data_IF_464618826727
#
_entry.id   IF_464618826727
#
_cell.length_a   1.000
_cell.length_b   1.000
_cell.length_c   1.000
_cell.angle_alpha   90.00
_cell.angle_beta   90.00
_cell.angle_gamma   90.00
#
_symmetry.space_group_name_H-M   'P 1'
#
loop_
_entity.id
_entity.type
_entity.pdbx_description
1 polymer ?
#
# COMPACT_ATOMS: atom_id res chain seq x y z
N UNK A 1 15.06 0.03 -59.42
CA UNK A 1 13.64 0.29 -58.31
C UNK A 1 13.65 1.22 -57.58
N UNK A 2 13.17 2.05 -57.68
CA UNK A 2 13.12 3.67 -56.75
C UNK A 2 11.66 3.55 -55.86
N UNK A 3 11.78 3.38 -54.69
CA UNK A 3 11.19 3.68 -53.90
C UNK A 3 10.85 5.09 -52.92
N UNK A 4 9.69 5.22 -53.81
CA UNK A 4 9.24 6.73 -53.58
C UNK A 4 8.67 6.71 -52.17
N UNK A 5 8.99 7.14 -50.58
CA UNK A 5 7.87 7.04 -49.80
C UNK A 5 7.74 8.90 -49.62
N UNK A 6 6.15 8.43 -50.19
CA UNK A 6 5.55 9.72 -49.93
C UNK A 6 4.86 9.75 -48.53
N UNK A 7 6.14 10.52 -47.72
CA UNK A 7 5.54 11.42 -46.70
C UNK A 7 4.52 12.39 -46.16
N UNK A 8 3.27 12.29 -46.33
CA UNK A 8 2.11 13.61 -46.24
C UNK A 8 2.20 13.84 -44.94
N UNK A 9 3.07 15.70 -44.88
CA UNK A 9 2.68 15.99 -43.74
C UNK A 9 1.36 17.25 -43.91
N UNK A 10 0.09 16.15 -43.12
CA UNK A 10 -0.89 16.75 -42.60
C UNK A 10 -1.11 16.89 -41.10
N UNK A 11 -0.31 18.22 -41.00
CA UNK A 11 -0.55 18.96 -39.61
C UNK A 11 -2.05 18.93 -39.29
N UNK A 12 -2.56 18.19 -38.34
CA UNK A 12 -3.88 18.06 -37.84
C UNK A 12 -4.32 19.56 -37.47
N UNK A 13 -5.44 20.01 -38.33
CA UNK A 13 -5.87 21.58 -38.49
C UNK A 13 -6.21 21.79 -36.87
N UNK A 14 -5.79 23.12 -36.22
CA UNK A 14 -6.01 23.61 -34.96
C UNK A 14 -7.59 23.33 -34.33
N UNK A 15 -8.46 23.47 -35.50
CA UNK A 15 -10.02 22.91 -35.30
C UNK A 15 -9.89 21.60 -34.79
N UNK A 16 -9.43 20.64 -35.62
CA UNK A 16 -9.52 19.00 -35.01
C UNK A 16 -8.82 19.18 -33.61
N UNK A 17 -7.50 19.35 -33.11
CA UNK A 17 -7.50 19.48 -32.03
C UNK A 17 -8.23 20.18 -30.37
N UNK A 18 -9.09 21.50 -31.53
CA UNK A 18 -9.71 22.04 -30.22
C UNK A 18 -11.21 21.10 -30.18
N UNK A 19 -11.44 20.53 -30.90
CA UNK A 19 -12.21 19.47 -30.73
C UNK A 19 -12.00 18.45 -30.36
N UNK A 20 -10.94 17.58 -30.13
CA UNK A 20 -10.42 16.45 -29.33
C UNK A 20 -10.30 17.41 -28.15
N UNK A 21 -9.82 18.13 -27.89
CA UNK A 21 -9.95 18.52 -26.25
C UNK A 21 -11.13 18.72 -25.61
N UNK A 22 -12.44 19.57 -26.63
CA UNK A 22 -13.67 19.20 -25.85
C UNK A 22 -14.13 17.91 -25.97
N UNK A 23 -13.85 17.05 -26.49
CA UNK A 23 -14.19 15.55 -26.72
C UNK A 23 -13.66 14.75 -25.44
N UNK A 24 -12.48 15.42 -25.21
CA UNK A 24 -11.66 15.07 -23.60
C UNK A 24 -12.58 15.02 -22.48
N UNK A 25 -12.51 16.90 -22.53
CA UNK A 25 -13.17 17.51 -21.39
C UNK A 25 -14.71 17.08 -20.85
N UNK A 26 -15.50 16.51 -22.38
CA UNK A 26 -16.75 16.05 -21.81
C UNK A 26 -17.19 14.97 -21.90
N UNK A 27 -16.02 14.17 -22.49
CA UNK A 27 -16.23 12.74 -21.66
C UNK A 27 -15.84 12.49 -20.53
N UNK A 28 -15.20 13.76 -19.69
CA UNK A 28 -14.49 13.40 -18.68
C UNK A 28 -15.90 13.74 -17.55
N UNK A 29 -17.01 13.65 -17.68
CA UNK A 29 -18.19 14.28 -16.77
C UNK A 29 -18.87 13.49 -16.23
N UNK A 30 -18.64 11.90 -16.39
CA UNK A 30 -19.73 10.96 -16.00
C UNK A 30 -19.15 9.56 -15.49
N UNK A 31 -18.59 9.05 -16.42
CA UNK A 31 -18.28 7.53 -15.81
C UNK A 31 -16.72 7.68 -16.10
N UNK A 32 -15.88 8.79 -15.84
CA UNK A 32 -14.26 9.20 -16.03
C UNK A 32 -14.14 9.67 -14.62
N UNK A 33 -14.41 10.09 -13.83
CA UNK A 33 -14.71 10.61 -12.66
C UNK A 33 -14.60 9.28 -11.39
N UNK A 34 -15.19 8.50 -11.33
CA UNK A 34 -15.07 7.34 -10.72
C UNK A 34 -13.28 6.19 -11.46
N UNK A 35 -13.29 6.34 -12.96
CA UNK A 35 -12.03 5.53 -13.21
C UNK A 35 -10.94 6.50 -13.11
N UNK A 36 -10.70 8.06 -13.08
CA UNK A 36 -9.77 8.60 -12.60
C UNK A 36 -9.70 8.53 -10.67
N UNK A 37 -10.56 8.42 -10.23
CA UNK A 37 -10.96 8.18 -8.89
C UNK A 37 -9.81 6.81 -8.57
N UNK A 38 -10.21 5.56 -9.03
CA UNK A 38 -9.92 4.42 -9.03
C UNK A 38 -8.72 4.34 -9.04
N UNK A 39 -7.84 4.71 -10.41
CA UNK A 39 -6.72 4.96 -11.16
C UNK A 39 -5.98 6.05 -9.98
N UNK A 40 -6.70 6.60 -9.31
CA UNK A 40 -6.11 7.86 -8.35
C UNK A 40 -5.69 7.03 -7.35
N UNK A 41 -6.67 5.98 -6.43
CA UNK A 41 -5.93 5.10 -5.64
C UNK A 41 -4.96 4.02 -5.70
N UNK A 42 -5.01 3.44 -6.84
CA UNK A 42 -3.66 2.55 -6.98
C UNK A 42 -2.40 3.51 -7.27
N UNK A 43 -2.75 5.20 -7.96
CA UNK A 43 -1.20 5.68 -7.65
C UNK A 43 -0.30 5.72 -6.48
N UNK A 44 -1.80 5.67 -5.18
CA UNK A 44 -1.62 5.82 -4.02
C UNK A 44 -0.51 4.78 -3.26
N UNK A 45 -0.99 3.49 -4.15
CA UNK A 45 -0.58 2.06 -3.32
C UNK A 45 0.40 1.50 -4.13
N UNK A 46 1.11 2.88 -5.16
CA UNK A 46 2.62 2.57 -5.49
C UNK A 46 3.60 3.44 -4.89
N UNK A 47 2.99 4.46 -3.61
CA UNK A 47 4.14 5.08 -3.22
C UNK A 47 3.59 5.28 -1.62
N UNK A 48 4.83 4.47 -1.23
CA UNK A 48 4.18 5.23 0.37
C UNK A 48 5.37 6.38 0.70
N UNK A 49 4.49 7.20 1.50
CA UNK A 49 5.36 8.33 2.47
C UNK A 49 5.30 8.23 4.23
N UNK A 50 6.07 7.97 4.70
CA UNK A 50 5.41 8.52 6.30
C UNK A 50 6.73 9.27 7.04
N UNK A 51 5.94 10.42 7.92
CA UNK A 51 6.68 11.54 8.57
C UNK A 51 6.71 11.13 9.69
N UNK A 52 7.44 10.83 10.79
CA UNK A 52 8.09 10.37 11.85
C UNK A 52 8.32 11.62 13.06
N UNK A 53 7.37 11.72 13.67
CA UNK A 53 7.63 12.81 15.20
C UNK A 53 7.91 12.10 16.37
N UNK A 54 9.23 12.15 16.58
CA UNK A 54 9.20 10.97 18.06
C UNK A 54 10.80 10.91 19.01
N UNK A 55 10.99 9.99 19.44
CA UNK A 55 12.16 9.82 19.66
C UNK A 55 12.85 8.49 19.51
N UNK A 56 14.29 8.71 19.09
CA UNK A 56 14.94 6.93 18.62
C UNK A 56 15.92 6.62 20.24
N UNK A 57 15.30 5.57 20.28
CA UNK A 57 15.39 4.98 21.55
C UNK A 57 16.96 4.39 21.35
N UNK A 58 17.70 3.94 22.32
CA UNK A 58 19.20 3.76 22.40
C UNK A 58 19.22 2.30 21.60
N UNK A 59 19.48 1.67 20.54
CA UNK A 59 19.98 1.10 19.89
C UNK A 59 20.49 -0.48 20.47
N UNK A 60 19.84 -1.71 20.32
CA UNK A 60 20.44 -2.89 20.68
C UNK A 60 21.90 -3.55 20.39
N UNK A 61 22.19 -2.53 19.28
CA UNK A 61 23.82 -2.86 19.07
C UNK A 61 24.80 -2.76 20.10
N UNK A 62 24.31 -1.70 21.01
CA UNK A 62 25.32 -0.89 22.00
C UNK A 62 24.93 -1.86 23.40
N UNK A 63 23.65 -2.75 23.50
CA UNK A 63 23.36 -4.01 24.36
C UNK A 63 23.38 -4.85 24.45
N UNK A 64 24.79 -5.99 24.56
CA UNK A 64 24.28 -7.03 23.53
C UNK A 64 23.86 -7.86 24.88
N UNK A 65 23.25 -8.55 24.19
CA UNK A 65 21.65 -9.61 25.10
C UNK A 65 20.64 -8.53 26.02
N UNK A 66 19.97 -8.21 25.61
CA UNK A 66 18.68 -7.91 26.45
C UNK A 66 17.68 -6.55 25.78
N UNK A 67 16.61 -7.23 25.66
CA UNK A 67 15.56 -6.39 24.68
C UNK A 67 15.43 -5.05 25.76
N UNK A 68 15.55 -3.87 24.58
CA UNK A 68 15.66 -2.90 25.86
C UNK A 68 14.45 -2.63 26.54
N UNK A 69 15.07 -2.84 27.75
CA UNK A 69 13.39 -2.43 29.13
C UNK A 69 13.37 -0.89 29.19
N UNK A 70 12.44 -0.47 29.46
CA UNK A 70 11.75 0.66 29.38
C UNK A 70 12.39 1.24 30.67
N UNK A 71 13.25 2.30 30.22
CA UNK A 71 14.08 3.69 31.07
C UNK A 71 15.33 3.27 31.32
N UNK A 72 16.05 2.91 30.56
CA UNK A 72 17.38 2.48 29.91
C UNK A 72 17.74 4.06 29.41
N UNK A 73 18.46 4.76 30.25
CA UNK A 73 19.28 6.22 29.52
C UNK A 73 19.88 6.45 28.25
N UNK A 74 20.11 7.07 27.32
CA UNK A 74 21.33 7.00 26.45
C UNK A 74 22.48 7.50 27.26
N UNK A 75 23.33 6.95 26.73
CA UNK A 75 24.60 7.70 26.86
C UNK A 75 25.36 8.67 26.53
N UNK A 76 25.73 10.21 27.38
CA UNK A 76 25.80 11.37 26.90
C UNK A 76 26.45 11.69 26.18
N UNK A 77 27.32 11.04 24.94
CA UNK A 77 27.72 10.84 23.90
C UNK A 77 27.37 10.10 22.71
N UNK A 78 26.26 9.34 22.58
CA UNK A 78 25.79 8.81 22.21
C UNK A 78 24.24 9.36 21.52
N UNK A 79 24.43 9.65 19.95
CA UNK A 79 23.26 10.39 19.32
C UNK A 79 22.30 8.97 18.88
N UNK A 80 21.01 8.92 19.44
CA UNK A 80 20.78 7.56 18.76
C UNK A 80 19.66 7.76 17.04
N UNK A 81 20.47 6.83 16.17
CA UNK A 81 20.31 7.16 15.17
C UNK A 81 19.21 6.18 15.12
N UNK A 82 18.50 5.78 13.79
CA UNK A 82 17.62 4.88 13.36
C UNK A 82 17.29 4.97 11.85
N UNK A 83 18.13 3.80 11.04
CA UNK A 83 18.31 4.13 9.88
C UNK A 83 17.59 2.39 9.25
N UNK A 84 17.01 2.38 8.34
CA UNK A 84 17.25 0.99 7.34
C UNK A 84 16.69 1.64 5.86
N UNK A 85 17.47 0.66 5.11
CA UNK A 85 17.50 0.87 3.72
C UNK A 85 17.22 -0.73 3.08
N UNK A 86 16.38 -0.74 1.57
CA UNK A 86 15.52 -1.92 1.72
C UNK A 86 15.27 -1.99 -0.15
N UNK A 87 15.78 -2.80 -0.62
CA UNK A 87 15.66 -3.04 -1.88
C UNK A 87 14.74 -4.05 -2.03
N UNK A 88 14.97 -5.05 -1.76
CA UNK A 88 14.07 -5.68 -1.67
C UNK A 88 13.16 -6.80 -0.70
N UNK A 89 12.31 -8.14 -0.17
CA UNK A 89 12.36 -8.54 0.38
C UNK A 89 13.54 -9.73 1.32
N UNK A 90 14.55 -9.57 0.10
CA UNK A 90 15.97 -10.68 0.46
C UNK A 90 16.81 -9.31 0.92
N UNK A 91 16.61 -8.01 0.35
CA UNK A 91 18.01 -7.49 0.25
C UNK A 91 17.20 -6.12 1.19
N UNK A 92 17.40 -6.55 2.28
CA UNK A 92 17.16 -5.28 3.43
C UNK A 92 18.65 -4.87 4.69
N UNK A 93 18.50 -3.76 5.29
CA UNK A 93 19.18 -3.44 5.89
C UNK A 93 18.90 -2.60 6.72
N UNK A 94 19.12 -2.89 8.31
CA UNK A 94 18.33 -1.53 9.41
C UNK A 94 18.70 -1.94 10.87
N UNK A 95 18.65 -0.99 11.54
CA UNK A 95 19.20 -0.96 12.68
C UNK A 95 18.36 0.60 13.47
N UNK A 96 17.73 -0.03 14.62
CA UNK A 96 17.88 0.90 15.46
C UNK A 96 16.71 0.54 16.63
N UNK A 97 15.51 1.27 17.37
CA UNK A 97 15.09 1.39 17.83
C UNK A 97 14.12 2.99 17.99
N UNK A 98 12.72 3.00 18.02
CA UNK A 98 12.13 4.12 18.19
C UNK A 98 11.00 4.14 18.59
N UNK A 99 10.32 5.42 19.31
CA UNK A 99 8.91 5.28 19.45
C UNK A 99 8.52 6.49 18.69
N UNK A 100 7.53 6.94 18.08
CA UNK A 100 6.71 8.52 17.40
C UNK A 100 5.76 8.21 17.24
N UNK A 101 5.52 9.71 16.88
CA UNK A 101 3.86 9.61 16.25
C UNK A 101 4.13 9.86 14.63
N UNK A 102 3.73 8.67 14.26
CA UNK A 102 3.85 8.91 12.44
C UNK A 102 2.53 9.67 12.01
N UNK A 103 2.69 9.98 10.84
CA UNK A 103 2.22 10.60 9.87
C UNK A 103 1.97 10.41 8.57
N UNK A 104 1.10 10.14 7.55
CA UNK A 104 1.17 9.72 6.58
C UNK A 104 0.01 8.38 5.96
N UNK A 105 0.99 7.65 5.17
CA UNK A 105 -0.01 6.74 4.47
C UNK A 105 0.78 5.00 4.91
N UNK A 106 0.04 4.35 4.87
CA UNK A 106 -0.27 2.91 4.95
C UNK A 106 -0.83 2.32 4.25
N UNK A 107 -0.57 1.26 3.18
CA UNK A 107 -1.48 1.48 2.04
C UNK A 107 -2.00 2.43 1.70
N UNK A 108 -3.70 2.19 1.69
CA UNK A 108 -4.34 2.87 1.26
C UNK A 108 -4.88 4.09 2.08
N UNK A 109 -4.73 3.69 3.68
CA UNK A 109 -5.04 4.47 4.74
C UNK A 109 -3.98 5.32 5.00
N UNK A 110 -5.21 6.88 4.91
CA UNK A 110 -3.80 7.99 5.55
C UNK A 110 -4.25 8.69 6.82
N UNK A 111 -3.37 9.00 7.80
CA UNK A 111 -3.97 9.52 8.84
C UNK A 111 -2.36 9.06 9.48
N UNK A 112 -2.58 9.39 11.01
CA UNK A 112 -2.08 9.30 12.22
C UNK A 112 -1.87 8.14 13.36
N UNK A 113 -1.30 7.68 13.63
CA UNK A 113 -0.71 6.69 14.58
C UNK A 113 0.18 7.05 15.37
N UNK A 114 0.85 6.23 16.47
CA UNK A 114 1.75 5.95 17.42
C UNK A 114 2.62 5.05 16.79
N UNK A 115 3.20 4.62 17.03
CA UNK A 115 4.38 3.53 16.26
C UNK A 115 5.17 3.64 17.57
N UNK A 116 5.81 1.92 17.74
CA UNK A 116 6.93 1.54 18.58
C UNK A 116 7.48 0.61 17.10
N UNK A 117 8.77 0.79 17.31
CA UNK A 117 9.77 -0.22 16.07
C UNK A 117 11.13 -0.44 16.85
N UNK A 118 11.06 -1.70 16.86
CA UNK A 118 12.62 -2.35 16.92
C UNK A 118 13.25 -3.15 15.25
N UNK A 119 14.60 -2.46 14.56
CA UNK A 119 14.84 -3.31 14.03
C UNK A 119 16.33 -3.80 14.01
N UNK A 120 16.84 -4.77 13.73
CA UNK A 120 17.98 -5.41 13.35
C UNK A 120 18.38 -5.87 12.64
N UNK A 121 19.56 -6.14 11.89
CA UNK A 121 19.76 -7.41 11.30
C UNK A 121 20.43 -6.85 9.27
N UNK A 122 20.63 -7.49 8.70
CA UNK A 122 20.93 -7.80 7.56
C UNK A 122 20.35 -8.78 6.27
N UNK A 123 19.57 -8.61 5.40
CA UNK A 123 18.80 -9.40 4.62
C UNK A 123 18.12 -10.26 5.34
N UNK A 124 18.31 -11.86 5.03
CA UNK A 124 17.70 -12.97 5.70
C UNK A 124 17.53 -12.86 7.03
N UNK A 125 18.39 -12.54 7.82
CA UNK A 125 18.82 -12.50 9.56
C UNK A 125 18.22 -11.00 9.60
N UNK A 126 16.97 -10.65 9.29
CA UNK A 126 16.49 -9.58 9.59
C UNK A 126 15.35 -9.55 10.69
N UNK A 127 15.06 -9.07 12.08
CA UNK A 127 14.46 -9.12 13.10
C UNK A 127 13.72 -7.50 13.04
N UNK A 128 12.55 -7.69 12.46
CA UNK A 128 11.67 -6.28 13.13
C UNK A 128 10.67 -6.54 14.06
N UNK A 129 10.13 -6.04 15.11
CA UNK A 129 8.65 -5.54 16.14
C UNK A 129 8.54 -4.37 15.70
N UNK A 130 7.48 -4.27 15.21
CA UNK A 130 6.01 -3.40 15.36
C UNK A 130 5.19 -3.38 15.86
N UNK A 131 4.93 -1.88 16.51
CA UNK A 131 3.48 -2.16 17.59
C UNK A 131 3.16 -0.61 17.01
N UNK A 132 1.75 -0.86 16.44
CA UNK A 132 0.96 0.67 16.07
C UNK A 132 -0.44 0.68 16.95
N UNK A 133 -0.53 2.12 16.86
CA UNK A 133 -1.72 2.37 18.32
C UNK A 133 -2.64 3.56 16.99
N UNK A 134 -3.92 2.95 16.74
CA UNK A 134 -4.39 4.10 15.25
C UNK A 134 -4.61 5.62 16.97
N UNK A 135 -4.28 6.53 15.85
CA UNK A 135 -4.84 7.77 16.73
C UNK A 135 -6.30 8.85 15.91
N UNK A 136 -6.02 8.53 14.67
CA UNK A 136 -6.60 9.88 13.65
C UNK A 136 -6.48 8.97 12.45
N UNK A 137 -7.57 9.05 11.29
CA UNK A 137 -7.13 8.62 10.13
C UNK A 137 -8.31 8.31 9.04
N UNK A 138 -8.21 7.95 8.18
CA UNK A 138 -9.21 7.58 7.18
C UNK A 138 -10.02 6.11 7.82
N UNK A 139 -11.58 5.43 7.20
CA UNK A 139 -11.57 4.08 7.83
C UNK A 139 -10.59 2.76 7.16
N UNK A 140 -9.84 3.18 6.28
CA UNK A 140 -8.93 2.10 5.61
C UNK A 140 -7.77 2.09 6.96
N UNK A 141 -7.28 2.92 7.25
CA UNK A 141 -6.32 2.76 8.20
C UNK A 141 -6.60 3.06 9.58
N UNK A 142 -7.58 2.69 10.22
CA UNK A 142 -8.53 2.31 11.62
C UNK A 142 -8.98 1.03 11.34
N UNK A 143 -9.37 0.69 10.03
CA UNK A 143 -9.38 -0.91 9.82
C UNK A 143 -8.21 -1.47 9.78
N UNK A 144 -6.83 -1.08 8.99
CA UNK A 144 -5.81 -1.71 9.26
C UNK A 144 -5.19 -1.93 10.48
N UNK A 145 -5.66 -1.14 11.44
CA UNK A 145 -4.59 -0.68 12.51
C UNK A 145 -5.52 -1.78 14.07
N UNK A 146 -6.65 -1.29 14.07
CA UNK A 146 -7.51 -2.09 14.58
C UNK A 146 -7.89 -3.73 14.54
N UNK A 147 -8.26 -3.91 13.42
CA UNK A 147 -8.78 -4.90 12.84
C UNK A 147 -7.92 -5.82 12.82
N UNK A 148 -6.57 -5.65 11.89
CA UNK A 148 -5.32 -6.44 11.45
C UNK A 148 -4.85 -7.04 12.81
N UNK A 149 -4.93 -6.70 13.81
CA UNK A 149 -4.67 -7.34 14.96
C UNK A 149 -5.53 -8.79 15.51
N UNK A 150 -7.03 -8.85 15.33
CA UNK A 150 -7.79 -9.63 15.55
C UNK A 150 -7.41 -10.66 13.91
N UNK A 151 -6.59 -11.58 13.86
CA UNK A 151 -6.52 -12.28 13.06
C UNK A 151 -7.23 -13.33 13.49
N UNK A 152 -8.64 -13.39 12.80
CA UNK A 152 -9.64 -14.57 13.32
C UNK A 152 -10.07 -15.30 11.71
N UNK A 153 -9.62 -16.42 11.25
CA UNK A 153 -10.14 -17.16 10.53
C UNK A 153 -10.01 -17.22 8.63
N UNK A 154 -11.03 -16.06 8.89
CA UNK A 154 -11.53 -15.21 7.15
C UNK A 154 -10.95 -14.58 6.66
N UNK A 155 -9.23 -14.37 7.15
CA UNK A 155 -8.10 -13.89 7.02
C UNK A 155 -7.58 -14.22 5.24
N UNK A 156 -7.99 -15.04 4.73
CA UNK A 156 -7.36 -15.15 3.46
C UNK A 156 -7.79 -14.82 2.09
N UNK A 157 -9.14 -14.20 2.01
CA UNK A 157 -9.83 -13.63 1.14
C UNK A 157 -9.15 -11.92 1.67
N UNK A 158 -9.47 -11.47 2.50
CA UNK A 158 -9.23 -10.01 3.29
C UNK A 158 -7.28 -9.94 2.98
N UNK A 159 -6.63 -10.76 2.76
CA UNK A 159 -5.17 -11.19 2.54
C UNK A 159 -5.10 -11.06 1.05
N UNK A 160 -6.14 -11.19 0.01
CA UNK A 160 -6.09 -10.64 -1.47
C UNK A 160 -6.46 -8.76 -1.58
N UNK A 161 -6.77 -8.51 -1.01
CA UNK A 161 -7.35 -6.92 -0.76
C UNK A 161 -6.64 -6.15 0.25
N UNK A 162 -6.03 -6.82 1.14
CA UNK A 162 -4.91 -6.38 2.27
C UNK A 162 -4.43 -5.50 1.59
N UNK A 163 -4.27 -4.17 1.62
CA UNK A 163 -3.59 -3.01 1.52
C UNK A 163 -1.64 -3.65 2.07
N UNK A 164 -1.37 -3.84 1.58
CA UNK A 164 0.17 -3.95 1.41
C UNK A 164 1.26 -3.15 2.72
N UNK A 165 1.17 -3.79 3.83
CA UNK A 165 2.34 -3.01 4.75
C UNK A 165 3.49 -2.93 4.22
N UNK A 166 4.13 -2.17 3.45
CA UNK A 166 5.54 -2.13 2.81
C UNK A 166 6.27 -2.21 3.82
N UNK A 167 6.31 -1.30 5.38
CA UNK A 167 6.98 -1.54 6.48
C UNK A 167 7.10 -2.41 7.21
N UNK A 168 5.94 -3.72 6.76
CA UNK A 168 6.12 -4.76 7.89
C UNK A 168 7.28 -5.60 7.09
N UNK A 169 7.87 -6.29 7.29
CA UNK A 169 9.26 -7.27 6.42
C UNK A 169 8.51 -8.80 6.09
N UNK A 170 7.17 -9.33 6.97
CA UNK A 170 6.45 -10.42 5.92
C UNK A 170 5.34 -9.63 4.89
N UNK A 171 5.09 -8.84 5.13
CA UNK A 171 3.98 -8.30 4.37
C UNK A 171 4.22 -7.94 3.06
N UNK A 172 5.59 -7.16 2.88
CA UNK A 172 6.04 -6.95 1.59
C UNK A 172 6.10 -7.57 0.23
N UNK A 173 5.92 -7.02 -0.66
CA UNK A 173 6.70 -7.53 -1.87
C UNK A 173 7.78 -8.10 -2.18
N UNK A 174 8.19 -8.96 -3.27
CA UNK A 174 9.62 -9.25 -3.40
C UNK A 174 10.25 -8.38 -4.05
N UNK A 175 9.92 -7.24 -4.74
CA UNK A 175 10.20 -6.31 -5.54
C UNK A 175 10.03 -4.59 -4.65
N UNK A 176 9.52 -4.57 -3.57
CA UNK A 176 9.49 -3.45 -3.04
C UNK A 176 11.04 -2.51 -2.78
N UNK A 177 10.88 -1.53 -2.88
CA UNK A 177 12.21 -0.40 -3.00
C UNK A 177 11.68 0.73 -1.93
N UNK A 178 12.19 1.01 -0.76
CA UNK A 178 11.83 1.67 0.13
C UNK A 178 13.08 2.08 1.42
N UNK A 179 13.27 3.36 1.58
CA UNK A 179 14.36 3.72 2.40
C UNK A 179 13.59 4.75 3.75
N UNK A 180 14.18 4.23 4.83
CA UNK A 180 13.57 4.85 6.46
C UNK A 180 15.06 5.63 6.77
N UNK A 181 14.93 6.89 7.17
CA UNK A 181 15.80 7.17 8.28
C UNK A 181 15.18 8.40 9.44
N UNK A 182 15.57 7.95 10.83
CA UNK A 182 15.37 8.84 11.51
C UNK A 182 16.52 9.38 12.94
N UNK A 183 16.22 10.75 12.68
CA UNK A 183 17.45 11.33 13.13
C UNK A 183 16.80 11.96 14.59
N UNK A 184 17.26 11.21 15.42
CA UNK A 184 16.55 12.24 16.95
C UNK A 184 15.70 11.64 17.14
N UNK A 185 14.64 13.21 16.68
CA UNK A 185 13.60 13.32 16.90
C UNK A 185 12.94 13.29 14.96
N UNK A 186 13.09 13.45 14.62
CA UNK A 186 12.65 13.29 12.92
C UNK A 186 12.75 12.10 12.28
N UNK A 187 11.78 11.82 11.55
CA UNK A 187 12.23 10.32 10.55
C UNK A 187 11.53 10.91 9.67
N UNK A 188 12.15 9.94 8.08
CA UNK A 188 10.99 9.90 7.24
C UNK A 188 11.10 8.58 6.32
N UNK A 189 10.12 7.94 6.24
CA UNK A 189 10.28 6.79 5.28
C UNK A 189 9.28 6.41 4.54
N UNK A 190 10.19 6.18 3.08
CA UNK A 190 9.99 6.04 1.52
C UNK A 190 9.95 4.68 1.21
N UNK A 191 8.57 4.64 0.60
CA UNK A 191 8.41 3.21 -0.10
C UNK A 191 8.39 3.45 -1.65
N UNK A 192 8.47 2.58 -2.34
CA UNK A 192 7.77 2.72 -3.67
C UNK A 192 7.57 0.90 -3.89
N UNK A 193 6.91 0.77 -4.66
CA UNK A 193 5.96 -0.47 -5.19
C UNK A 193 5.91 -1.01 -6.86
N UNK A 194 7.12 -1.27 -7.14
CA UNK A 194 7.49 -1.26 -8.73
C UNK A 194 5.84 -2.04 -9.54
N UNK A 195 5.33 -2.93 -8.83
CA UNK A 195 4.40 -3.94 -9.16
C UNK A 195 3.17 -2.98 -9.48
N UNK A 196 3.01 -2.66 -8.15
CA UNK A 196 1.62 -1.32 -8.84
C UNK A 196 1.83 -0.53 -9.58
N UNK A 197 2.97 0.01 -9.81
CA UNK A 197 3.31 1.37 -10.23
C UNK A 197 3.56 0.50 -11.81
N UNK A 198 3.72 -0.83 -12.17
CA UNK A 198 3.24 -0.84 -13.57
C UNK A 198 1.94 -1.32 -14.07
N UNK A 199 0.89 -2.57 -12.67
CA UNK A 199 -0.42 -2.06 -13.04
C UNK A 199 -1.26 -0.85 -13.06
N UNK A 200 -0.59 0.19 -12.09
CA UNK A 200 -1.29 1.49 -12.83
C UNK A 200 -1.12 1.60 -13.47
N UNK A 201 0.52 1.85 -14.72
CA UNK A 201 0.90 2.19 -15.87
C UNK A 201 -0.33 1.28 -16.98
N UNK A 202 -0.25 0.73 -16.59
CA UNK A 202 -1.15 -0.61 -17.65
C UNK A 202 -2.49 -0.64 -17.81
N UNK A 203 -3.26 0.13 -16.59
CA UNK A 203 -4.64 0.31 -16.33
C UNK A 203 -5.04 1.39 -17.03
N UNK A 204 -3.87 2.29 -16.86
CA UNK A 204 -4.66 3.89 -18.17
C UNK A 204 -4.57 3.31 -19.41
N UNK A 205 -4.44 2.06 -19.98
CA UNK A 205 -4.52 1.18 -21.16
C UNK A 205 -5.43 0.44 -21.04
N UNK A 206 -5.92 0.57 -19.92
CA UNK A 206 -6.99 -0.71 -20.22
C UNK A 206 -6.99 -1.87 -19.15
N UNK A 207 -5.22 -2.24 -19.39
CA UNK A 207 -5.07 -3.62 -18.92
C UNK A 207 -4.72 -3.62 -17.50
N UNK A 208 -5.51 -4.77 -17.01
CA UNK A 208 -5.23 -5.14 -15.43
C UNK A 208 -4.60 -6.28 -15.43
N UNK A 209 -3.56 -6.48 -14.54
CA UNK A 209 -2.99 -7.39 -14.64
C UNK A 209 -3.23 -8.69 -13.25
N UNK A 210 -3.70 -7.54 -12.15
CA UNK A 210 -3.64 -7.88 -10.94
C UNK A 210 -5.14 -8.36 -10.64
N UNK A 211 -6.06 -7.57 -11.34
CA UNK A 211 -7.33 -7.99 -11.15
C UNK A 211 -8.22 -7.65 -10.01
N UNK A 212 -7.44 -6.61 -9.51
CA UNK A 212 -7.54 -6.21 -7.58
C UNK A 212 -8.09 -4.72 -7.73
N UNK A 213 -8.53 -4.41 -9.06
CA UNK A 213 -9.60 -3.11 -9.47
C UNK A 213 -10.84 -3.62 -8.63
N UNK A 214 -11.56 -2.67 -7.72
CA UNK A 214 -12.82 -2.58 -6.94
C UNK A 214 -13.70 -2.65 -7.93
N UNK A 215 -13.81 -2.78 -9.08
CA UNK A 215 -14.54 -2.53 -10.29
C UNK A 215 -14.55 -4.31 -10.07
N UNK A 216 -13.67 -4.89 -10.45
CA UNK A 216 -13.49 -6.55 -10.36
C UNK A 216 -14.43 -6.98 -9.03
N UNK A 217 -13.65 -6.58 -7.97
CA UNK A 217 -13.90 -7.02 -6.98
C UNK A 217 -15.60 -6.59 -6.52
N UNK A 218 -16.63 -5.91 -6.98
CA UNK A 218 -17.79 -6.02 -7.08
C UNK A 218 -18.33 -6.13 -8.39
N UNK A 219 -17.63 -6.53 -8.60
CA UNK A 219 -18.27 -7.74 -10.15
C UNK A 219 -18.77 -9.06 -9.07
N UNK A 220 -17.47 -9.82 -8.91
CA UNK A 220 -17.39 -11.30 -8.52
C UNK A 220 -18.17 -10.95 -6.66
N UNK A 221 -18.53 -9.66 -6.25
CA UNK A 221 -19.42 -9.89 -5.01
C UNK A 221 -20.52 -10.13 -5.46
N UNK A 222 -21.02 -9.33 -6.45
CA UNK A 222 -22.49 -9.26 -7.33
C UNK A 222 -22.68 -10.83 -7.49
N UNK A 223 -21.75 -11.54 -8.04
CA UNK A 223 -21.88 -12.67 -8.82
C UNK A 223 -22.09 -13.53 -7.54
N UNK A 224 -20.92 -13.74 -6.61
CA UNK A 224 -21.50 -14.62 -5.20
C UNK A 224 -23.01 -13.90 -4.89
N UNK A 225 -23.36 -12.99 -4.78
CA UNK A 225 -24.92 -12.72 -3.88
C UNK A 225 -26.21 -13.11 -5.00
N UNK A 226 -25.77 -13.05 -5.85
CA UNK A 226 -26.41 -13.83 -6.89
C UNK A 226 -26.55 -15.46 -6.95
N UNK A 227 -25.53 -15.83 -6.45
CA UNK A 227 -25.56 -17.37 -6.35
C UNK A 227 -26.17 -17.97 -5.19
N UNK A 228 -25.75 -17.21 -3.96
CA UNK A 228 -26.19 -17.50 -2.69
C UNK A 228 -28.05 -17.25 -2.67
N UNK A 229 -28.26 -16.33 -3.56
CA UNK A 229 -29.98 -15.66 -3.44
C UNK A 229 -30.49 -17.87 -4.48
N UNK A 230 -29.75 -17.90 -5.23
CA UNK A 230 -30.17 -19.16 -6.03
C UNK A 230 -30.08 -19.91 -4.98
N UNK A 231 -29.27 -20.73 -4.38
CA UNK A 231 -29.02 -21.72 -3.62
C UNK A 231 -30.23 -21.94 -2.56
N UNK A 232 -30.54 -20.64 -2.42
CA UNK A 232 -31.81 -20.48 -1.32
C UNK A 232 -33.01 -20.68 -1.66
N UNK A 233 -32.98 -20.11 -2.53
CA UNK A 233 -34.89 -20.36 -3.40
C UNK A 233 -34.46 -21.90 -4.14
N UNK A 234 -33.39 -23.11 -4.01
CA UNK A 234 -33.84 -24.02 -3.96
C UNK A 234 -33.79 -24.89 -3.09
N UNK A 235 -33.37 -24.39 -1.94
CA UNK A 235 -33.81 -25.21 -0.73
C UNK A 235 -34.56 -25.29 -0.28
N UNK A 236 -35.64 -24.00 -0.27
CA UNK A 236 -36.93 -23.76 -0.38
C UNK A 236 -38.33 -24.60 -1.04
N UNK A 237 -37.70 -24.23 -2.34
CA UNK A 237 -38.62 -25.43 -3.21
C UNK A 237 -38.64 -27.07 -3.04
N UNK A 238 -37.60 -27.04 -2.75
CA UNK A 238 -37.38 -28.48 -2.14
C UNK A 238 -37.86 -28.93 -1.05
N UNK A 239 -37.86 -28.15 0.03
CA UNK A 239 -38.57 -28.78 1.34
C UNK A 239 -40.08 -28.59 1.24
N UNK A 240 -40.62 -27.82 0.23
CA UNK A 240 -42.09 -27.99 -0.12
C UNK A 240 -42.21 -29.00 -0.86
N UNK A 241 -41.96 -29.53 -1.42
CA UNK A 241 -41.96 -30.73 -2.43
C UNK A 241 -42.13 -32.37 -1.69
N UNK A 242 -41.90 -32.18 -0.16
CA UNK A 242 -41.64 -33.28 0.55
C UNK A 242 -43.18 -33.23 1.79
N UNK A 243 -43.58 -31.92 1.41
CA UNK A 243 -45.37 -32.19 2.70
C UNK A 243 -45.92 -32.23 2.31
#
# INVERSE_FOLDING_TARGET
>A
MKFFFYCSKTFPKRKTLLALGILILLGFQGCTSTYFYDRGQDFLDCWQFQFRVGRAEPNLIFYPVGVPSPGIKPYPFFIPFYGNIRLTKFFQMGTGSFHSKTYGMLGRGMGTWEESRAEWGLSILYYSKIKRKFLSGNDNLSRMLNEGAAKDEVGQTAEKLGDVDVFQPNDRSLFNIGAGFHLVTVGFDFGFEPLEFFDFFFGIFGIDFKKDDIATLRSEASDLLQGEEKEGMQEDFGTEARR
#
